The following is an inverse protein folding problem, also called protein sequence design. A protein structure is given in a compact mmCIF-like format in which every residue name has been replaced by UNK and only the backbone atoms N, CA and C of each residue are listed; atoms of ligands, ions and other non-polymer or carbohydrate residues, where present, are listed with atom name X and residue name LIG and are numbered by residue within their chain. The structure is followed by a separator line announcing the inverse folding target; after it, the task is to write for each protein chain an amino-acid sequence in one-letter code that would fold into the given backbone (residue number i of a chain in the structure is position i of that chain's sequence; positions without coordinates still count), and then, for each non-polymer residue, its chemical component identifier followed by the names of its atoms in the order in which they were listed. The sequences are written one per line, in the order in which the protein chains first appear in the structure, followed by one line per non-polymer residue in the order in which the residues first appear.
data_IF_825525637204
#
_entry.id   IF_825525637204
#
_cell.length_a   1.000
_cell.length_b   1.000
_cell.length_c   1.000
_cell.angle_alpha   90.00
_cell.angle_beta   90.00
_cell.angle_gamma   90.00
#
_symmetry.space_group_name_H-M   'P 1'
#
loop_
_entity.id
_entity.type
_entity.pdbx_description
1 polymer ?
#
# COMPACT_ATOMS: atom_id res chain seq x y z
N UNK A 1 -23.91 -1.41 13.03
CA UNK A 1 -23.58 -2.51 12.60
C UNK A 1 -22.48 -2.87 13.66
N UNK A 2 -22.23 -2.40 14.65
CA UNK A 2 -20.66 -2.96 15.29
C UNK A 2 -21.09 -4.21 16.57
N UNK A 3 -22.06 -4.65 16.63
CA UNK A 3 -23.03 -5.44 17.72
C UNK A 3 -23.58 -6.63 16.99
N UNK A 4 -23.31 -7.23 15.96
CA UNK A 4 -23.28 -8.54 15.98
C UNK A 4 -22.79 -9.83 16.15
N UNK A 5 -23.53 -10.63 17.23
CA UNK A 5 -22.91 -11.64 17.94
C UNK A 5 -21.98 -12.16 16.83
N UNK A 6 -20.92 -12.53 17.42
CA UNK A 6 -19.66 -13.00 16.81
C UNK A 6 -19.63 -14.91 16.59
N UNK A 7 -20.81 -15.15 16.82
CA UNK A 7 -21.23 -16.67 16.62
C UNK A 7 -20.73 -17.66 16.14
N UNK A 8 -20.02 -17.44 14.94
CA UNK A 8 -19.91 -18.39 13.80
C UNK A 8 -18.76 -17.26 13.37
N UNK A 9 -17.80 -18.39 11.87
CA UNK A 9 -16.59 -17.80 11.88
C UNK A 9 -16.69 -17.24 11.04
N UNK A 10 -18.01 -17.13 9.81
CA UNK A 10 -18.07 -15.83 9.19
C UNK A 10 -18.90 -14.73 9.45
N UNK A 11 -19.44 -14.82 10.58
CA UNK A 11 -19.84 -13.39 11.22
C UNK A 11 -18.75 -12.49 12.10
N UNK A 12 -17.92 -13.61 13.08
CA UNK A 12 -16.44 -13.13 12.99
C UNK A 12 -15.47 -12.28 12.27
N UNK A 13 -15.82 -12.90 10.96
CA UNK A 13 -14.51 -12.50 9.99
C UNK A 13 -15.38 -11.40 8.67
N UNK A 14 -16.57 -11.31 8.92
CA UNK A 14 -17.57 -10.75 7.69
C UNK A 14 -16.63 -9.54 6.86
N UNK A 15 -16.09 -8.72 8.46
CA UNK A 15 -15.94 -7.77 7.64
C UNK A 15 -14.62 -7.70 6.92
N UNK A 16 -13.75 -8.26 6.91
CA UNK A 16 -12.42 -9.17 6.10
C UNK A 16 -13.08 -9.35 4.62
N UNK A 17 -14.04 -10.59 4.56
CA UNK A 17 -14.90 -11.21 3.40
C UNK A 17 -14.91 -10.02 2.34
N UNK A 18 -15.83 -9.34 3.16
CA UNK A 18 -16.22 -8.41 2.36
C UNK A 18 -15.69 -6.81 1.88
N UNK A 19 -14.53 -6.56 2.76
CA UNK A 19 -13.67 -5.75 2.32
C UNK A 19 -12.44 -6.46 1.24
N UNK A 20 -12.61 -8.05 0.97
CA UNK A 20 -11.64 -8.38 0.30
C UNK A 20 -11.97 -8.38 -1.31
N UNK A 21 -13.56 -7.42 -1.78
CA UNK A 21 -13.65 -7.36 -3.11
C UNK A 21 -13.09 -6.06 -2.88
N UNK A 22 -12.95 -5.04 -2.03
CA UNK A 22 -12.81 -4.01 -2.48
C UNK A 22 -11.39 -3.63 -2.62
N UNK A 23 -10.38 -4.74 -1.69
CA UNK A 23 -9.12 -4.93 -2.02
C UNK A 23 -8.90 -5.32 -3.68
N UNK A 24 -9.40 -5.90 -3.78
CA UNK A 24 -9.97 -6.93 -5.34
C UNK A 24 -9.77 -5.19 -6.75
N UNK A 25 -10.92 -4.58 -6.23
CA UNK A 25 -10.74 -3.41 -6.89
C UNK A 25 -9.95 -2.52 -7.04
N UNK A 26 -8.92 -1.99 -5.40
CA UNK A 26 -7.89 -1.38 -5.56
C UNK A 26 -6.74 -1.94 -6.27
N UNK A 27 -6.23 -3.41 -6.35
CA UNK A 27 -5.58 -4.34 -7.10
C UNK A 27 -5.86 -3.96 -8.74
N UNK A 28 -6.99 -4.04 -8.87
CA UNK A 28 -7.27 -3.62 -10.44
C UNK A 28 -7.28 -2.50 -10.70
N UNK A 29 -7.53 -1.62 -9.94
CA UNK A 29 -7.09 0.34 -10.46
C UNK A 29 -5.53 0.35 -10.81
N UNK A 30 -4.79 -0.09 -9.74
CA UNK A 30 -3.08 -0.40 -9.43
C UNK A 30 -2.52 -0.49 -10.80
N UNK A 31 -2.73 -1.93 -11.13
CA UNK A 31 -2.63 -2.64 -12.61
C UNK A 31 -2.66 -1.56 -13.86
N UNK A 32 -4.15 -1.11 -13.24
CA UNK A 32 -4.39 -0.40 -14.94
C UNK A 32 -3.68 0.90 -14.57
N UNK A 33 -3.40 1.81 -13.42
CA UNK A 33 -2.17 2.52 -13.51
C UNK A 33 -0.87 2.16 -13.86
N UNK A 34 -0.05 0.83 -13.87
CA UNK A 34 0.55 0.32 -13.83
C UNK A 34 0.80 0.26 -15.31
N UNK A 35 0.02 -0.16 -15.86
CA UNK A 35 0.06 -0.72 -17.16
C UNK A 35 0.09 0.34 -18.19
N UNK A 36 -0.93 1.89 -17.51
CA UNK A 36 -0.75 3.21 -18.13
C UNK A 36 0.97 3.81 -18.15
N UNK A 37 1.01 3.48 -17.06
CA UNK A 37 2.86 3.68 -16.96
C UNK A 37 3.51 2.92 -18.02
N UNK A 38 3.48 2.12 -18.08
CA UNK A 38 4.54 1.48 -19.08
C UNK A 38 4.37 1.46 -20.69
N UNK A 39 2.95 1.77 -20.99
CA UNK A 39 2.98 2.04 -22.26
C UNK A 39 2.97 3.65 -22.62
N UNK A 40 2.98 4.58 -21.58
CA UNK A 40 3.42 6.22 -22.25
C UNK A 40 4.37 6.39 -20.89
N UNK A 41 5.81 6.05 -20.62
CA UNK A 41 6.74 6.58 -20.27
C UNK A 41 7.22 7.62 -20.93
N UNK A 42 7.79 8.81 -20.32
CA UNK A 42 8.40 10.22 -20.63
C UNK A 42 7.52 11.37 -20.31
N UNK A 43 8.17 12.28 -20.92
CA UNK A 43 7.70 13.88 -19.92
C UNK A 43 6.28 14.22 -19.50
N UNK A 44 5.63 13.57 -20.17
CA UNK A 44 3.93 13.93 -19.89
C UNK A 44 3.28 12.87 -18.61
N UNK A 45 3.97 11.91 -18.61
CA UNK A 45 3.92 11.08 -17.45
C UNK A 45 3.57 11.80 -16.10
N UNK A 46 4.34 12.73 -15.53
CA UNK A 46 4.07 13.55 -14.43
C UNK A 46 2.63 14.23 -14.28
N UNK A 47 2.39 14.51 -15.28
CA UNK A 47 1.07 15.42 -15.58
C UNK A 47 -0.13 14.53 -15.62
N UNK A 48 0.16 13.08 -16.61
CA UNK A 48 -0.74 12.64 -16.69
C UNK A 48 -1.48 11.79 -15.24
N UNK A 49 -0.67 11.44 -14.41
CA UNK A 49 -0.93 10.93 -12.98
C UNK A 49 -1.17 11.80 -11.97
N UNK A 50 -1.13 13.05 -12.19
CA UNK A 50 -1.49 14.17 -11.34
C UNK A 50 -3.06 14.59 -11.78
N UNK A 51 -3.28 14.44 -13.14
CA UNK A 51 -4.86 14.10 -13.49
C UNK A 51 -5.41 13.24 -12.64
N UNK A 52 -4.28 12.05 -12.53
CA UNK A 52 -5.54 10.65 -12.28
C UNK A 52 -5.16 10.94 -10.88
N UNK A 53 -4.54 11.28 -10.03
CA UNK A 53 -4.70 12.06 -8.48
C UNK A 53 -5.88 12.59 -8.44
N UNK A 54 -5.49 14.15 -9.35
CA UNK A 54 -6.67 15.29 -8.86
C UNK A 54 -8.43 14.53 -9.43
N UNK A 55 -8.48 13.56 -10.63
CA UNK A 55 -10.30 13.25 -10.50
C UNK A 55 -10.57 12.13 -9.81
N UNK A 56 -9.35 11.07 -9.22
CA UNK A 56 -9.91 10.28 -8.16
C UNK A 56 -10.27 10.98 -6.50
N UNK A 57 -9.46 12.25 -6.62
CA UNK A 57 -9.17 12.78 -5.18
C UNK A 57 -10.88 13.66 -5.39
N UNK A 58 -11.01 14.69 -5.84
CA UNK A 58 -12.14 14.64 -6.46
C UNK A 58 -13.49 14.16 -6.18
N UNK A 59 -13.24 13.06 -6.97
CA UNK A 59 -14.45 11.74 -6.98
C UNK A 59 -14.64 11.43 -5.27
N UNK A 60 -13.82 11.08 -4.62
CA UNK A 60 -13.52 10.42 -3.85
C UNK A 60 -14.53 11.76 -2.76
N UNK A 61 -13.76 13.12 -2.68
CA UNK A 61 -14.48 14.46 -2.15
C UNK A 61 -16.12 14.23 -2.21
N UNK A 62 -16.71 14.16 -3.28
CA UNK A 62 -17.96 13.77 -3.57
C UNK A 62 -18.42 12.95 -3.58
N UNK A 63 -17.95 12.12 -3.26
CA UNK A 63 -18.80 11.12 -2.72
C UNK A 63 -18.73 11.19 -0.82
N UNK A 64 -17.89 11.68 -0.54
CA UNK A 64 -17.83 12.50 1.07
C UNK A 64 -18.98 13.11 1.18
N UNK A 65 -19.44 14.17 0.63
CA UNK A 65 -20.24 15.14 0.45
C UNK A 65 -21.51 14.54 0.27
N UNK A 66 -22.02 13.79 -0.53
CA UNK A 66 -22.79 12.65 -0.74
C UNK A 66 -23.28 11.97 0.50
N UNK A 67 -22.48 11.76 1.60
CA UNK A 67 -22.59 10.89 3.03
C UNK A 67 -22.10 9.63 2.67
N UNK A 68 -21.39 9.44 1.63
CA UNK A 68 -20.65 7.74 1.32
C UNK A 68 -19.23 8.51 1.79
N UNK A 69 -19.44 7.92 3.53
CA UNK A 69 -17.81 8.70 4.35
C UNK A 69 -16.86 7.61 3.68
N UNK A 70 -15.34 7.99 3.88
CA UNK A 70 -14.44 6.65 3.99
C UNK A 70 -14.96 5.67 5.20
N UNK A 71 -14.65 4.81 4.55
CA UNK A 71 -14.11 3.12 5.40
C UNK A 71 -13.37 2.66 5.32
N UNK A 72 -11.87 2.68 6.16
CA UNK A 72 -10.91 1.63 6.08
C UNK A 72 -11.25 0.58 6.01
N UNK A 73 -12.28 0.44 7.07
CA UNK A 73 -12.80 -1.26 7.16
C UNK A 73 -13.20 -1.97 6.40
N UNK A 74 -14.29 -1.11 5.62
CA UNK A 74 -14.87 -1.40 4.62
C UNK A 74 -14.29 -1.95 3.17
N UNK A 75 -13.47 -1.56 3.37
CA UNK A 75 -12.81 -1.08 1.85
C UNK A 75 -13.41 -0.52 0.89
N UNK A 76 -14.51 0.44 1.32
CA UNK A 76 -15.59 0.91 0.44
C UNK A 76 -15.03 2.14 -1.22
N UNK A 77 -15.75 2.20 -1.79
CA UNK A 77 -15.55 3.07 -2.51
C UNK A 77 -14.59 4.73 -2.82
N UNK A 78 -15.01 5.15 -1.81
CA UNK A 78 -14.18 6.51 -1.33
C UNK A 78 -13.08 6.31 -0.85
N UNK A 79 -12.46 5.23 -0.32
CA UNK A 79 -11.36 4.56 0.30
C UNK A 79 -10.71 4.24 -1.25
N UNK A 80 -10.73 3.76 -2.16
CA UNK A 80 -10.22 2.88 -2.95
C UNK A 80 -9.66 3.91 -3.46
N UNK A 81 -10.60 4.85 -4.06
CA UNK A 81 -10.47 6.39 -4.79
C UNK A 81 -9.37 6.86 -4.22
N UNK A 82 -9.80 7.32 -2.75
CA UNK A 82 -8.27 8.33 -1.90
C UNK A 82 -7.01 7.04 -1.81
N UNK A 83 -6.67 5.85 -1.59
CA UNK A 83 -5.61 5.29 -1.94
C UNK A 83 -5.16 5.46 -3.61
N UNK A 84 -5.98 5.69 -4.51
CA UNK A 84 -5.55 5.82 -5.66
C UNK A 84 -5.04 7.18 -6.35
N UNK A 85 -5.67 8.16 -5.86
CA UNK A 85 -5.34 9.48 -5.62
C UNK A 85 -3.86 9.60 -5.13
N UNK A 86 -3.58 9.62 -3.70
CA UNK A 86 -2.11 9.51 -2.87
C UNK A 86 -1.48 8.71 -3.44
N UNK A 87 -1.41 7.22 -4.03
CA UNK A 87 -0.51 6.91 -4.95
C UNK A 87 -0.34 7.12 -6.08
N UNK A 88 -0.83 7.66 -6.78
CA UNK A 88 -1.16 8.42 -8.56
C UNK A 88 0.04 9.85 -8.03
N UNK A 89 -0.76 10.58 -6.85
CA UNK A 89 0.27 11.69 -6.67
C UNK A 89 1.87 11.43 -6.06
N UNK A 90 2.25 10.41 -5.52
CA UNK A 90 3.48 10.66 -5.08
C UNK A 90 4.08 9.54 -6.21
N UNK A 91 3.81 8.47 -7.20
CA UNK A 91 4.42 8.53 -8.65
C UNK A 91 4.49 9.34 -9.22
N UNK A 92 3.31 10.67 -9.55
CA UNK A 92 3.51 11.73 -10.53
C UNK A 92 4.80 12.05 -9.62
N UNK A 93 4.94 13.01 -8.32
CA UNK A 93 6.20 13.42 -7.81
C UNK A 93 7.74 12.55 -7.91
N UNK A 94 7.47 11.55 -7.89
CA UNK A 94 8.68 10.53 -8.34
C UNK A 94 8.81 10.99 -9.53
N UNK A 95 8.00 10.62 -10.79
CA UNK A 95 8.21 10.99 -11.57
C UNK A 95 8.70 12.27 -12.22
N UNK A 96 7.94 13.40 -11.68
CA UNK A 96 9.00 14.59 -11.56
C UNK A 96 10.38 14.68 -11.33
N UNK A 97 10.45 13.73 -10.48
CA UNK A 97 11.91 14.06 -9.62
C UNK A 97 12.82 13.52 -10.77
N UNK A 98 12.46 12.06 -11.40
CA UNK A 98 13.14 11.56 -12.10
C UNK A 98 13.60 12.57 -13.78
N UNK A 99 12.77 13.33 -13.87
CA UNK A 99 12.71 14.34 -15.21
C UNK A 99 13.78 15.40 -14.84
N UNK A 100 13.48 15.78 -13.55
CA UNK A 100 14.60 17.31 -13.06
C UNK A 100 15.68 17.09 -12.50
N UNK A 101 16.89 15.69 -12.26
CA UNK A 101 17.86 14.67 -12.11
C UNK A 101 17.86 14.25 -13.22
N UNK A 102 18.30 14.67 -14.31
CA UNK A 102 19.05 14.53 -15.69
C UNK A 102 19.64 13.11 -15.67
N UNK A 103 20.33 12.45 -14.46
CA UNK A 103 21.57 11.74 -14.37
C UNK A 103 20.73 10.50 -15.18
N UNK A 104 22.17 9.72 -15.98
CA UNK A 104 21.92 8.59 -16.61
C UNK A 104 21.00 7.30 -15.70
N UNK A 105 20.14 6.84 -15.72
CA UNK A 105 19.51 5.83 -15.13
C UNK A 105 20.39 4.67 -14.42
N UNK A 106 20.86 5.11 -12.92
CA UNK A 106 21.49 4.20 -12.41
C UNK A 106 20.47 2.65 -12.59
N UNK A 107 20.59 1.41 -12.74
CA UNK A 107 20.13 0.60 -12.74
C UNK A 107 19.51 0.46 -11.49
N UNK A 108 18.19 0.54 -11.35
CA UNK A 108 17.50 0.22 -10.31
C UNK A 108 18.57 -0.53 -8.78
N UNK A 109 18.60 0.18 -8.02
CA UNK A 109 19.04 0.32 -6.74
C UNK A 109 18.98 -1.20 -5.96
N UNK A 110 19.98 -1.81 -5.80
CA UNK A 110 19.28 -3.35 -6.19
C UNK A 110 18.66 -4.30 -5.15
N UNK A 111 17.95 -3.43 -3.99
CA UNK A 111 17.06 -4.70 -3.37
C UNK A 111 15.97 -5.18 -3.73
N UNK A 112 15.55 -4.00 -4.80
CA UNK A 112 13.40 -4.46 -5.34
C UNK A 112 13.75 -5.55 -5.95
N UNK A 113 14.74 -6.17 -6.82
CA UNK A 113 14.28 -7.17 -7.51
C UNK A 113 14.29 -8.70 -6.47
N UNK A 114 14.79 -8.57 -5.23
CA UNK A 114 14.43 -9.93 -4.39
C UNK A 114 13.01 -9.48 -3.77
N UNK A 115 12.33 -8.11 -3.21
CA UNK A 115 11.47 -8.13 -2.78
C UNK A 115 10.18 -8.54 -4.12
N UNK A 116 10.49 -7.87 -5.21
CA UNK A 116 9.35 -8.00 -6.10
C UNK A 116 8.86 -9.53 -6.60
N UNK A 117 10.17 -10.28 -6.53
CA UNK A 117 9.48 -11.68 -6.95
C UNK A 117 9.00 -12.58 -5.75
N UNK A 118 8.52 -12.06 -4.26
CA UNK A 118 8.20 -12.57 -3.97
C UNK A 118 7.30 -11.51 -2.97
N UNK A 119 6.43 -11.00 -3.89
CA UNK A 119 5.70 -9.95 -2.78
C UNK A 119 4.44 -10.37 -1.99
N UNK A 120 4.01 -11.67 -2.43
CA UNK A 120 2.52 -12.38 -1.50
C UNK A 120 3.42 -13.14 -0.27
N UNK A 121 4.35 -13.34 -0.67
CA UNK A 121 5.22 -14.16 0.65
C UNK A 121 5.53 -12.89 1.79
N UNK A 122 6.28 -12.30 1.13
CA UNK A 122 6.43 -10.71 2.03
C UNK A 122 5.51 -10.48 2.72
N UNK A 123 4.30 -10.10 2.19
CA UNK A 123 2.98 -9.47 2.54
C UNK A 123 2.31 -10.45 3.69
N UNK A 124 2.56 -11.77 3.25
CA UNK A 124 1.92 -12.73 4.54
C UNK A 124 3.06 -12.45 6.08
N UNK A 125 3.90 -12.78 5.35
CA UNK A 125 5.02 -12.62 6.39
C UNK A 125 5.08 -11.25 7.24
N UNK A 126 4.81 -9.92 6.82
CA UNK A 126 4.61 -8.57 7.31
C UNK A 126 3.42 -8.56 7.99
N UNK A 127 1.92 -9.25 7.49
CA UNK A 127 0.54 -9.12 8.12
C UNK A 127 0.86 -10.41 9.68
N UNK A 128 1.76 -11.41 9.37
CA UNK A 128 1.76 -12.14 10.90
C UNK A 128 2.57 -11.28 11.84
N UNK A 129 3.91 -10.72 11.21
CA UNK A 129 4.85 -10.12 12.18
C UNK A 129 3.70 -8.96 13.30
N UNK A 130 3.12 -7.47 12.03
CA UNK A 130 2.45 -7.04 12.63
C UNK A 130 0.57 -7.57 13.73
N UNK A 131 0.56 -8.99 13.70
CA UNK A 131 -0.51 -9.65 13.89
C UNK A 131 0.53 -9.96 15.19
N UNK A 132 2.13 -10.28 15.10
CA UNK A 132 2.49 -10.67 16.58
C UNK A 132 2.99 -9.40 17.50
N UNK A 133 3.19 -8.58 17.06
CA UNK A 133 3.30 -7.07 17.73
C UNK A 133 2.09 -6.38 18.22
N UNK A 134 1.01 -6.51 17.76
CA UNK A 134 -0.52 -6.54 17.97
C UNK A 134 -1.11 -7.40 19.38
N UNK A 135 -0.65 -8.60 19.25
CA UNK A 135 -0.87 -9.52 20.46
C UNK A 135 -0.11 -9.29 21.69
N UNK A 136 1.37 -9.01 21.63
CA UNK A 136 2.57 -8.49 22.24
C UNK A 136 2.39 -7.14 23.08
N UNK A 137 1.31 -6.24 22.31
CA UNK A 137 1.14 -4.57 22.65
C UNK A 137 -0.23 -4.53 22.38
N UNK A 138 -0.43 -3.79 24.04
CA UNK A 138 -1.93 -3.81 23.83
C UNK A 138 -2.23 -2.54 23.14
N UNK A 139 -2.59 -2.08 22.31
CA UNK A 139 -2.64 -1.22 21.10
C UNK A 139 -3.39 -0.30 21.49
N UNK A 140 -4.37 -0.25 22.05
CA UNK A 140 -5.57 0.72 22.90
C UNK A 140 -5.04 1.43 23.69
N UNK A 141 -4.09 1.15 24.57
CA UNK A 141 -2.98 1.98 25.90
C UNK A 141 -2.00 2.16 25.83
N UNK A 142 -1.39 1.98 24.44
CA UNK A 142 0.09 2.18 24.08
C UNK A 142 0.63 3.59 24.24
N UNK A 143 0.86 4.75 24.85
CA UNK A 143 1.18 5.96 24.17
C UNK A 143 2.02 6.08 22.58
N UNK A 144 1.37 7.36 22.16
CA UNK A 144 1.59 7.68 20.87
C UNK A 144 3.12 7.26 20.45
N UNK A 145 4.24 8.04 21.44
CA UNK A 145 5.93 7.67 21.04
C UNK A 145 6.29 6.07 21.38
N UNK A 146 5.44 5.25 21.69
CA UNK A 146 5.72 3.87 21.71
C UNK A 146 5.51 2.99 20.88
N UNK A 147 4.38 3.58 20.12
CA UNK A 147 3.72 3.21 18.93
C UNK A 147 4.77 3.85 18.10
N UNK A 148 5.20 5.06 17.53
CA UNK A 148 6.06 5.69 16.74
C UNK A 148 7.34 4.59 16.92
N UNK A 149 8.21 4.37 17.99
CA UNK A 149 9.52 3.38 18.12
C UNK A 149 9.23 1.75 17.56
N UNK A 150 7.91 1.68 17.73
CA UNK A 150 7.36 0.20 17.69
C UNK A 150 7.89 -0.03 15.88
N UNK A 151 6.87 0.96 15.26
CA UNK A 151 7.01 1.08 13.93
C UNK A 151 8.36 1.58 13.12
N UNK A 152 9.30 2.33 13.86
CA UNK A 152 10.61 2.42 13.44
C UNK A 152 10.99 1.43 13.40
N UNK A 153 11.12 0.70 14.86
CA UNK A 153 12.19 -0.78 14.93
C UNK A 153 11.33 -1.32 13.63
N UNK A 154 10.48 -1.90 14.04
CA UNK A 154 9.78 -2.64 12.64
C UNK A 154 10.05 -2.58 11.29
N UNK A 155 10.08 -1.06 10.82
CA UNK A 155 10.97 -0.57 9.66
C UNK A 155 12.38 -0.61 9.12
N UNK A 156 13.46 -0.22 10.24
CA UNK A 156 14.09 -0.49 9.91
C UNK A 156 14.82 -2.09 10.08
N UNK A 157 14.21 -2.84 10.79
CA UNK A 157 14.54 -4.83 10.79
C UNK A 157 13.91 -5.24 9.32
N UNK A 158 13.27 -4.91 9.41
CA UNK A 158 12.64 -5.08 7.34
C UNK A 158 13.45 -4.79 6.54
N UNK A 159 14.06 -3.33 6.12
CA UNK A 159 15.21 -2.77 5.43
C UNK A 159 16.01 -3.62 5.84
N UNK A 160 16.70 -3.89 6.72
CA UNK A 160 17.99 -4.80 7.08
C UNK A 160 17.72 -5.95 6.83
N UNK A 161 16.96 -6.81 6.85
CA UNK A 161 16.86 -8.11 6.30
C UNK A 161 16.63 -8.08 4.54
N UNK A 162 16.14 -7.05 4.12
CA UNK A 162 15.81 -7.33 2.42
C UNK A 162 17.53 -6.80 2.49
N UNK A 163 18.52 -5.92 2.89
CA UNK A 163 19.62 -5.61 2.50
C UNK A 163 20.61 -6.29 2.84
N UNK A 164 20.35 -7.64 3.66
CA UNK A 164 21.26 -8.62 4.29
C UNK A 164 21.14 -9.70 3.06
N UNK A 165 19.88 -10.00 2.77
CA UNK A 165 19.24 -11.09 1.74
C UNK A 165 19.75 -10.61 0.40
N UNK A 166 19.79 -9.06 0.16
CA UNK A 166 20.45 -8.87 -1.13
C UNK A 166 22.02 -8.96 -0.89
N UNK A 167 22.73 -8.53 -0.30
CA UNK A 167 24.03 -9.00 0.14
C UNK A 167 24.49 -10.02 0.16
N UNK A 168 23.78 -11.16 0.51
CA UNK A 168 24.17 -12.89 0.47
C UNK A 168 23.79 -13.31 -1.21
N UNK A 169 23.65 -12.55 -1.80
CA UNK A 169 23.34 -13.27 -3.41
C UNK A 169 22.41 -14.03 -3.75
N UNK A 170 21.41 -14.12 -2.34
CA UNK A 170 19.84 -15.09 -2.52
C UNK A 170 18.83 -14.13 -2.80
N UNK A 171 18.43 -14.23 -4.31
CA UNK A 171 17.17 -14.09 -4.40
C UNK A 171 16.28 -14.88 -3.70
N UNK A 172 15.26 -14.13 -2.80
CA UNK A 172 14.62 -14.91 -1.95
C UNK A 172 13.65 -14.71 -2.47
N UNK A 173 13.32 -16.32 -3.28
CA UNK A 173 12.24 -16.63 -4.40
C UNK A 173 11.48 -17.66 -3.93
N UNK A 174 10.36 -16.56 -2.83
CA UNK A 174 9.52 -17.96 -2.74
C UNK A 174 8.57 -17.80 -4.38
N UNK A 175 8.81 -18.88 -4.84
CA UNK A 175 8.16 -19.18 -6.28
C UNK A 175 9.03 -18.32 -7.21
#
# INVERSE_FOLDING_TARGET
MLTAPRTNLFSANREGILSSLGFLGIHWLSVAVGSSIRARSGVGLPARLMLISATAGSMAAALDVVGVRVSRRLCNLPYALLILSINSFVLATLALVDLSVSQPRPTLPLPYGGVQASMLATFIAANLMTGVVNLSTSPLLTPAWVGMFVLLVYSTAWTSLFAVAHAYGKPIKFW
#
